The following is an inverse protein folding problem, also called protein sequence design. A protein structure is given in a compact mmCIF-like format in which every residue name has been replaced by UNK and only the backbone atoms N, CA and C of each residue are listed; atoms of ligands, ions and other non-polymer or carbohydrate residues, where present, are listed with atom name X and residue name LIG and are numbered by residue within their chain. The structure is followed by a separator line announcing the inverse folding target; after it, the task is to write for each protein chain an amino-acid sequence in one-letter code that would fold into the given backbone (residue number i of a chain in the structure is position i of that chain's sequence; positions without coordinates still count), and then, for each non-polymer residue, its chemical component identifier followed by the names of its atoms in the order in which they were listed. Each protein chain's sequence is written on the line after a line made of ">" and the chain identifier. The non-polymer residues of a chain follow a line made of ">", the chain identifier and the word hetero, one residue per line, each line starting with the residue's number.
data_IF_228411236368
#
_entry.id   IF_228411236368
#
_cell.length_a   1.000
_cell.length_b   1.000
_cell.length_c   1.000
_cell.angle_alpha   90.00
_cell.angle_beta   90.00
_cell.angle_gamma   90.00
#
_symmetry.space_group_name_H-M   'P 1'
#
loop_
_entity.id
_entity.type
_entity.pdbx_description
1 polymer ?
#
# COMPACT_ATOMS: atom_id res chain seq x y z
N UNK A 1 7.75 23.85 -22.86
CA UNK A 1 8.69 23.10 -22.34
C UNK A 1 8.61 22.03 -21.21
N UNK A 2 7.80 22.32 -20.09
CA UNK A 2 7.03 21.31 -19.24
C UNK A 2 6.17 20.63 -19.54
N UNK A 3 5.39 20.53 -20.53
CA UNK A 3 4.32 19.90 -21.51
C UNK A 3 5.47 18.26 -22.29
N UNK A 4 6.60 18.62 -22.44
CA UNK A 4 7.02 17.63 -23.41
C UNK A 4 8.10 16.40 -22.16
N UNK A 5 8.44 16.78 -21.20
CA UNK A 5 8.54 15.88 -20.11
C UNK A 5 8.45 14.62 -19.92
N UNK A 6 8.78 13.64 -19.82
CA UNK A 6 8.30 12.15 -19.38
C UNK A 6 7.57 12.60 -17.67
N UNK A 7 6.75 11.72 -17.23
CA UNK A 7 6.30 11.21 -16.30
C UNK A 7 7.05 11.68 -15.13
N UNK A 8 7.73 10.01 -15.26
CA UNK A 8 9.03 9.95 -14.39
C UNK A 8 10.08 11.02 -14.31
N UNK A 9 10.48 11.91 -15.08
CA UNK A 9 11.10 12.67 -14.83
C UNK A 9 10.48 14.42 -13.93
N UNK A 10 9.50 14.27 -14.52
CA UNK A 10 8.45 15.31 -13.62
C UNK A 10 8.15 14.61 -11.94
N UNK A 11 7.65 13.80 -11.80
CA UNK A 11 8.19 12.90 -10.27
C UNK A 11 9.63 13.17 -9.32
N UNK A 12 10.36 12.85 -10.55
CA UNK A 12 11.62 13.00 -9.41
C UNK A 12 11.94 14.75 -9.18
N UNK A 13 12.02 15.35 -10.49
CA UNK A 13 11.98 16.93 -10.41
C UNK A 13 10.49 17.47 -8.88
N UNK A 14 9.74 17.19 -8.92
CA UNK A 14 8.94 17.34 -7.35
C UNK A 14 9.56 16.67 -6.62
N UNK A 15 10.24 15.56 -6.46
CA UNK A 15 10.66 14.87 -5.48
C UNK A 15 11.85 16.05 -5.00
N UNK A 16 12.91 16.27 -5.89
CA UNK A 16 13.97 17.36 -5.33
C UNK A 16 13.37 18.07 -4.82
N UNK A 17 12.22 19.32 -5.62
CA UNK A 17 12.11 20.34 -5.14
C UNK A 17 11.47 20.67 -3.31
N UNK A 18 10.27 19.11 -3.28
CA UNK A 18 9.40 19.14 -2.49
C UNK A 18 10.50 18.65 -1.03
N UNK A 19 11.98 18.15 -1.50
CA UNK A 19 12.99 18.25 -0.20
C UNK A 19 13.60 19.42 0.00
N UNK A 20 13.93 20.46 -1.27
CA UNK A 20 14.22 21.70 -1.08
C UNK A 20 13.60 22.33 -0.09
N UNK A 21 12.66 22.46 -0.71
CA UNK A 21 11.46 23.37 0.36
C UNK A 21 11.02 22.67 1.92
N UNK A 22 11.10 21.33 1.98
CA UNK A 22 11.27 21.08 3.45
C UNK A 22 12.57 21.28 4.23
N UNK A 23 13.55 21.50 4.05
CA UNK A 23 14.91 22.52 3.85
C UNK A 23 15.10 23.44 4.10
N UNK A 24 14.65 24.12 3.41
CA UNK A 24 14.86 25.45 2.94
C UNK A 24 13.81 26.59 3.92
N UNK A 25 12.56 25.97 3.75
CA UNK A 25 11.32 26.81 4.37
C UNK A 25 10.76 25.79 5.30
N UNK A 26 11.14 25.55 6.44
CA UNK A 26 10.03 24.50 7.34
C UNK A 26 8.97 25.22 7.77
N UNK A 27 8.63 26.08 7.99
CA UNK A 27 7.48 26.73 8.26
C UNK A 27 6.43 26.69 7.18
N UNK A 28 6.86 26.91 5.89
CA UNK A 28 5.32 26.87 5.27
C UNK A 28 5.32 25.09 4.62
N UNK A 29 5.96 23.98 5.08
CA UNK A 29 5.98 22.64 4.96
C UNK A 29 4.51 22.08 5.28
N UNK A 30 3.99 22.68 6.30
CA UNK A 30 2.68 22.11 6.87
C UNK A 30 1.64 22.63 6.01
N UNK A 31 1.71 23.81 5.09
CA UNK A 31 0.44 24.16 4.37
C UNK A 31 0.73 23.31 3.16
N UNK A 32 1.64 22.76 2.59
CA UNK A 32 2.14 21.92 1.64
C UNK A 32 1.38 20.72 1.60
N UNK A 33 1.47 20.19 3.20
CA UNK A 33 1.28 18.73 3.38
C UNK A 33 -0.50 18.66 3.14
N UNK A 34 -1.25 19.30 3.02
CA UNK A 34 -2.35 19.19 2.94
C UNK A 34 -2.51 18.62 0.60
N UNK A 35 -1.56 18.95 0.06
CA UNK A 35 -1.47 18.47 -1.05
C UNK A 35 -1.38 17.39 -1.40
N UNK A 36 -0.35 16.71 -0.25
CA UNK A 36 -0.37 15.29 -0.23
C UNK A 36 -0.95 14.37 0.53
N UNK A 37 -2.07 14.86 1.40
CA UNK A 37 -2.77 14.32 2.01
C UNK A 37 -4.24 13.97 0.73
N UNK A 38 -4.58 15.31 0.20
CA UNK A 38 -5.05 15.20 -1.14
C UNK A 38 -5.13 14.11 -1.88
N UNK A 39 -3.27 14.00 -2.65
CA UNK A 39 -3.30 12.92 -3.51
C UNK A 39 -3.13 11.74 -3.11
N UNK A 40 -2.89 11.52 -1.54
CA UNK A 40 -2.96 10.14 -1.13
C UNK A 40 -4.37 9.52 -0.45
N UNK A 41 -5.34 10.27 -0.36
CA UNK A 41 -6.71 10.12 -0.34
C UNK A 41 -7.10 9.93 -1.80
N UNK A 42 -7.09 10.68 -2.61
CA UNK A 42 -7.58 10.32 -3.88
C UNK A 42 -7.13 9.36 -4.25
N UNK A 43 -5.86 8.79 -4.69
CA UNK A 43 -5.61 7.32 -4.98
C UNK A 43 -5.85 6.32 -4.08
N UNK A 44 -6.27 6.43 -2.74
CA UNK A 44 -6.98 5.65 -1.98
C UNK A 44 -8.20 5.13 -2.43
N UNK A 45 -9.34 6.55 -2.92
CA UNK A 45 -10.22 6.33 -3.33
C UNK A 45 -10.30 5.37 -4.14
N UNK A 46 -10.35 5.80 -5.30
CA UNK A 46 -9.99 4.64 -6.38
C UNK A 46 -9.49 3.25 -6.50
N UNK A 47 -8.15 2.98 -5.40
CA UNK A 47 -8.01 1.45 -5.36
C UNK A 47 -9.14 0.42 -5.23
N UNK A 48 -9.83 0.58 -4.11
CA UNK A 48 -10.94 -0.78 -3.75
C UNK A 48 -11.89 -0.81 -4.77
N UNK A 49 -12.46 0.12 -5.69
CA UNK A 49 -13.13 0.45 -7.00
C UNK A 49 -12.06 -0.73 -8.36
N UNK A 50 -11.46 0.04 -8.50
CA UNK A 50 -10.68 -0.96 -9.32
C UNK A 50 -9.90 -2.09 -8.86
N UNK A 51 -9.75 -2.32 -8.18
CA UNK A 51 -9.11 -3.91 -7.62
C UNK A 51 -11.03 -4.65 -7.97
N UNK A 52 -11.55 -4.21 -7.78
CA UNK A 52 -12.57 -5.25 -7.51
C UNK A 52 -13.15 -5.49 -9.13
N UNK A 53 -13.28 -4.37 -9.67
CA UNK A 53 -13.57 -4.57 -11.25
C UNK A 53 -12.47 -5.18 -12.23
N UNK A 54 -10.98 -5.27 -11.88
CA UNK A 54 -10.22 -5.26 -12.53
C UNK A 54 -10.24 -7.30 -12.29
N UNK A 55 -10.08 -7.66 -10.86
CA UNK A 55 -10.16 -9.00 -10.75
C UNK A 55 -11.58 -9.56 -11.20
N UNK A 56 -12.61 -8.50 -11.27
CA UNK A 56 -13.74 -9.82 -11.78
C UNK A 56 -13.85 -9.91 -13.48
N UNK A 57 -13.26 -8.71 -13.81
CA UNK A 57 -13.52 -8.91 -15.31
C UNK A 57 -12.27 -9.48 -16.05
N UNK A 58 -11.25 -9.75 -14.69
CA UNK A 58 -10.04 -10.60 -15.43
C UNK A 58 -10.47 -12.25 -15.41
N UNK A 59 -11.19 -12.83 -14.25
CA UNK A 59 -12.22 -13.78 -14.18
C UNK A 59 -13.13 -14.30 -15.26
N UNK A 60 -13.99 -13.50 -14.85
CA UNK A 60 -14.94 -13.29 -16.41
C UNK A 60 -15.04 -13.74 -17.73
N UNK A 61 -13.28 -12.99 -18.24
CA UNK A 61 -12.74 -13.03 -19.64
C UNK A 61 -11.81 -14.56 -19.43
N UNK A 62 -11.70 -15.29 -18.69
CA UNK A 62 -10.62 -15.88 -18.08
C UNK A 62 -11.41 -17.12 -19.21
N UNK A 63 -10.88 -17.69 -20.24
CA UNK A 63 -10.90 -18.54 -20.94
C UNK A 63 -10.83 -19.93 -20.57
N UNK A 64 -11.60 -21.16 -20.62
CA UNK A 64 -11.40 -22.53 -19.60
C UNK A 64 -10.52 -23.42 -21.17
N UNK A 65 -9.66 -23.25 -20.52
CA UNK A 65 -8.62 -24.35 -21.55
C UNK A 65 -7.43 -23.72 -21.66
N UNK A 66 -6.99 -22.13 -21.48
CA UNK A 66 -5.76 -21.65 -20.95
C UNK A 66 -5.38 -21.78 -19.52
N UNK A 67 -4.30 -22.28 -19.43
CA UNK A 67 -3.81 -22.53 -18.89
C UNK A 67 -2.38 -21.06 -17.71
N UNK A 68 -3.24 -20.30 -17.06
CA UNK A 68 -2.48 -19.66 -16.16
C UNK A 68 -1.25 -20.06 -15.67
N UNK A 69 0.00 -19.73 -15.79
CA UNK A 69 1.34 -20.49 -14.97
C UNK A 69 0.81 -19.44 -13.61
N UNK A 70 0.44 -19.52 -13.02
CA UNK A 70 0.21 -19.02 -11.72
C UNK A 70 1.51 -19.62 -10.75
N UNK A 71 1.70 -21.02 -10.67
CA UNK A 71 2.34 -21.14 -9.75
C UNK A 71 4.21 -20.52 -9.73
N UNK A 72 4.42 -20.47 -10.93
CA UNK A 72 5.69 -19.93 -10.48
C UNK A 72 5.93 -18.16 -10.11
N UNK A 73 5.03 -17.76 -10.48
CA UNK A 73 4.50 -16.28 -9.82
C UNK A 73 4.41 -16.15 -7.88
N UNK A 74 3.99 -17.76 -7.55
CA UNK A 74 3.12 -17.57 -6.35
C UNK A 74 4.77 -17.64 -5.88
N UNK A 75 5.82 -18.90 -6.44
CA UNK A 75 6.79 -18.95 -5.69
C UNK A 75 8.04 -17.90 -5.74
N UNK A 76 8.04 -16.72 -6.73
CA UNK A 76 8.56 -15.45 -6.84
C UNK A 76 8.02 -14.91 -5.68
N UNK A 77 7.43 -14.48 -5.49
CA UNK A 77 6.39 -13.53 -4.48
C UNK A 77 6.82 -13.64 -3.20
N UNK A 78 6.57 -15.79 -2.68
CA UNK A 78 6.84 -15.73 -1.65
C UNK A 78 8.39 -15.71 -1.24
N UNK A 79 9.34 -16.45 -2.21
CA UNK A 79 10.88 -15.93 -1.90
C UNK A 79 11.10 -14.84 -1.97
N UNK A 80 10.78 -13.81 -2.92
CA UNK A 80 11.18 -12.62 -3.05
C UNK A 80 10.70 -11.95 -1.70
N UNK A 81 9.36 -12.22 -1.10
CA UNK A 81 9.39 -11.27 0.31
C UNK A 81 10.28 -11.88 1.33
N UNK A 82 10.62 -12.79 1.43
CA UNK A 82 11.11 -13.70 1.89
C UNK A 82 12.27 -13.61 2.42
N UNK A 83 13.29 -13.30 1.26
CA UNK A 83 14.52 -12.16 1.22
C UNK A 83 14.45 -11.11 1.40
N UNK A 84 13.67 -10.25 0.85
CA UNK A 84 13.79 -9.10 1.22
C UNK A 84 13.37 -8.51 3.02
N UNK A 85 12.91 -9.56 3.68
CA UNK A 85 12.24 -9.35 4.55
C UNK A 85 13.64 -9.56 5.70
N UNK A 86 14.84 -10.65 4.96
CA UNK A 86 16.15 -10.94 5.67
C UNK A 86 17.01 -9.96 5.45
N UNK A 87 16.66 -9.08 4.55
CA UNK A 87 17.98 -8.30 3.42
C UNK A 87 17.48 -7.13 4.32
N UNK A 88 15.94 -6.00 4.87
CA UNK A 88 15.68 -5.79 5.83
C UNK A 88 15.97 -5.52 7.08
N UNK A 89 16.20 -7.05 7.71
CA UNK A 89 16.25 -7.08 9.06
C UNK A 89 17.82 -6.88 9.16
N UNK A 90 18.60 -7.09 7.94
CA UNK A 90 20.26 -6.78 8.42
C UNK A 90 20.48 -5.77 8.04
N UNK A 91 20.54 -5.36 7.16
CA UNK A 91 20.20 -3.77 6.73
C UNK A 91 19.70 -2.79 8.17
N UNK A 92 18.72 -3.10 9.04
CA UNK A 92 18.43 -3.08 10.57
C UNK A 92 18.98 -3.15 11.18
N UNK A 93 19.82 -4.18 11.74
CA UNK A 93 20.95 -4.50 12.38
C UNK A 93 22.13 -3.50 11.87
N UNK A 94 22.71 -3.47 11.18
CA UNK A 94 23.93 -2.71 10.30
C UNK A 94 23.53 -1.73 10.60
N UNK A 95 22.94 -0.79 10.49
CA UNK A 95 22.79 1.10 10.77
C UNK A 95 21.39 0.79 12.02
N UNK A 96 21.99 0.71 13.19
CA UNK A 96 20.61 1.13 14.07
C UNK A 96 20.42 2.38 13.76
N UNK A 97 19.05 2.85 13.58
CA UNK A 97 18.75 4.19 13.20
C UNK A 97 17.71 4.45 14.50
N UNK A 98 18.14 5.81 15.54
CA UNK A 98 17.43 5.89 16.91
C UNK A 98 16.30 7.41 16.01
N UNK A 99 15.42 6.94 16.42
CA UNK A 99 14.36 7.94 15.73
C UNK A 99 13.99 8.74 17.60
N UNK A 100 14.57 9.90 17.42
CA UNK A 100 14.49 10.88 18.46
C UNK A 100 12.60 11.43 17.97
N UNK A 101 11.91 10.19 18.50
CA UNK A 101 10.60 10.92 18.74
C UNK A 101 10.33 12.19 19.79
N UNK A 102 10.63 13.21 19.53
CA UNK A 102 10.07 14.89 19.70
C UNK A 102 8.79 14.88 20.16
N UNK A 103 7.48 14.23 20.43
CA UNK A 103 6.47 14.00 20.59
C UNK A 103 5.74 13.91 21.60
N UNK A 104 5.56 14.95 22.10
CA UNK A 104 4.34 15.03 23.35
C UNK A 104 3.85 13.90 23.46
N UNK A 105 3.55 12.87 24.55
CA UNK A 105 2.54 11.76 25.06
C UNK A 105 1.45 11.99 24.12
N UNK A 106 1.03 11.61 23.13
CA UNK A 106 -0.40 11.58 22.67
C UNK A 106 -0.06 9.89 22.60
N UNK A 107 -1.33 9.22 23.63
CA UNK A 107 -2.43 8.29 23.32
C UNK A 107 -2.11 6.98 22.74
N UNK A 108 -1.86 5.91 23.27
CA UNK A 108 -2.24 4.12 23.00
C UNK A 108 -1.59 4.19 21.02
N UNK A 109 -0.05 3.95 21.52
CA UNK A 109 0.88 3.04 20.43
C UNK A 109 0.07 2.13 21.49
N UNK A 110 -1.09 1.38 21.02
CA UNK A 110 -1.32 0.10 21.45
C UNK A 110 -0.32 -1.05 20.45
N UNK A 111 0.40 -1.98 21.46
CA UNK A 111 1.38 -2.64 21.00
C UNK A 111 0.29 -3.93 20.00
N UNK A 112 1.26 -4.25 18.91
CA UNK A 112 0.06 -5.06 17.93
C UNK A 112 -0.12 -6.42 18.62
N UNK A 113 -1.10 -6.14 18.24
CA UNK A 113 -1.83 -7.38 19.07
C UNK A 113 -1.38 -9.09 18.89
N UNK A 114 -1.41 -10.05 19.17
CA UNK A 114 -1.47 -11.00 19.40
C UNK A 114 -1.19 -12.04 17.61
N UNK A 115 -0.65 -12.62 17.04
CA UNK A 115 -0.59 -13.24 15.98
C UNK A 115 -1.89 -14.19 15.81
N UNK A 116 -2.24 -14.79 16.62
CA UNK A 116 -3.47 -15.19 17.23
C UNK A 116 -4.64 -14.56 16.57
N UNK A 117 -4.56 -13.48 16.83
CA UNK A 117 -5.33 -12.32 16.81
C UNK A 117 -5.67 -12.01 15.33
N UNK A 118 -4.48 -11.27 14.48
CA UNK A 118 -4.28 -10.94 13.51
C UNK A 118 -4.83 -12.02 12.43
N UNK A 119 -4.29 -13.57 12.63
CA UNK A 119 -4.96 -14.58 11.93
C UNK A 119 -6.07 -14.68 11.79
N UNK A 120 -7.38 -14.49 13.12
CA UNK A 120 -8.32 -14.41 12.97
C UNK A 120 -9.05 -13.34 12.53
N UNK A 121 -8.60 -12.04 12.88
CA UNK A 121 -8.85 -10.69 11.77
C UNK A 121 -8.86 -11.10 10.15
N UNK A 122 -7.94 -11.61 10.00
CA UNK A 122 -7.55 -11.80 8.38
C UNK A 122 -9.16 -12.73 7.60
N UNK A 123 -9.19 -13.60 8.79
CA UNK A 123 -10.01 -14.85 8.31
C UNK A 123 -11.38 -13.84 8.57
N UNK A 124 -12.22 -13.19 9.61
CA UNK A 124 -12.94 -12.52 9.32
C UNK A 124 -13.00 -11.29 8.60
N UNK A 125 -12.19 -10.35 7.88
CA UNK A 125 -11.84 -9.46 7.31
C UNK A 125 -12.53 -10.50 5.71
N UNK A 126 -11.84 -11.81 5.39
CA UNK A 126 -12.42 -12.43 4.05
C UNK A 126 -13.70 -12.22 3.86
N UNK A 127 -14.67 -12.90 4.96
CA UNK A 127 -15.93 -12.80 5.23
C UNK A 127 -16.73 -12.19 4.77
N UNK A 128 -16.06 -10.78 5.18
CA UNK A 128 -16.83 -9.48 5.43
C UNK A 128 -18.06 -9.26 4.17
N UNK A 129 -19.12 -8.37 4.50
CA UNK A 129 -20.42 -8.52 3.67
C UNK A 129 -19.58 -6.98 2.20
N UNK A 130 -19.78 -7.34 0.71
CA UNK A 130 -19.09 -6.67 -0.24
C UNK A 130 -19.28 -5.60 0.08
N UNK A 131 -20.69 -4.58 -0.14
CA UNK A 131 -20.66 -3.40 0.31
C UNK A 131 -19.45 -3.02 1.67
N UNK A 132 -20.00 -3.73 2.54
CA UNK A 132 -18.84 -2.93 3.95
C UNK A 132 -16.79 -3.19 3.28
N UNK A 133 -17.26 -4.15 2.53
CA UNK A 133 -15.35 -4.73 2.21
C UNK A 133 -14.73 -3.43 0.97
N UNK A 134 -15.82 -3.21 0.47
CA UNK A 134 -15.56 -1.75 -0.35
C UNK A 134 -15.50 -0.10 0.09
N UNK A 135 -16.33 0.08 1.07
CA UNK A 135 -16.53 1.20 1.87
C UNK A 135 -14.85 1.33 2.76
N UNK A 136 -14.83 -0.19 3.18
CA UNK A 136 -13.31 0.12 4.60
C UNK A 136 -12.40 -0.14 3.69
N UNK A 137 -12.52 -0.08 2.18
CA UNK A 137 -10.92 -0.75 2.18
C UNK A 137 -10.90 -1.92 2.03
N UNK A 138 -11.38 -2.33 2.38
CA UNK A 138 -10.96 -4.55 2.77
C UNK A 138 -10.56 -4.96 1.65
N UNK A 139 -9.41 -4.85 1.42
CA UNK A 139 -8.77 -5.47 0.01
C UNK A 139 -8.58 -6.98 0.07
N UNK A 140 -9.06 -8.02 1.20
CA UNK A 140 -9.26 -8.94 1.26
C UNK A 140 -10.50 -9.67 0.98
N UNK A 141 -11.49 -9.06 1.47
CA UNK A 141 -12.81 -9.28 1.23
C UNK A 141 -13.66 -9.26 0.22
N UNK A 142 -12.67 -7.97 -0.87
CA UNK A 142 -13.25 -7.59 -1.75
C UNK A 142 -12.01 -8.21 -3.04
N UNK A 143 -10.85 -9.01 -2.47
CA UNK A 143 -10.71 -10.02 -3.80
C UNK A 143 -12.03 -11.29 -3.38
N UNK A 144 -12.04 -11.66 -2.23
CA UNK A 144 -12.68 -12.66 -2.01
C UNK A 144 -14.32 -12.82 -2.59
N UNK A 145 -14.80 -11.55 -2.69
CA UNK A 145 -16.49 -11.40 -3.44
C UNK A 145 -15.76 -11.22 -5.15
N UNK A 146 -14.75 -10.78 -5.56
CA UNK A 146 -14.14 -10.71 -6.78
C UNK A 146 -14.02 -11.93 -7.76
N UNK A 147 -14.17 -12.54 -6.47
CA UNK A 147 -13.48 -14.51 -7.06
C UNK A 147 -14.94 -15.29 -7.35
N UNK A 148 -15.84 -14.82 -6.03
CA UNK A 148 -16.89 -15.73 -5.81
C UNK A 148 -18.39 -15.31 -6.45
N UNK A 149 -18.37 -14.15 -7.35
CA UNK A 149 -18.89 -13.98 -8.19
C UNK A 149 -18.83 -13.93 -9.60
#
# INVERSE_FOLDING_TARGET
>A
FFSRLSLVTKIIIAIILGIGVALLFPTVTPYLSLFGELFIKALKSVAPILVFVLVLSSIANFQVGHSANLRPVLLLYVVGMLLAAFSAVIASLSFPSTLYLNTVSHNNLQAPGSLADILKNLLLSFIANPVQAISEANFIGILAWAIGL
#
